data_IF_414408242670
#
_entry.id   IF_414408242670
#
_cell.length_a   1.000
_cell.length_b   1.000
_cell.length_c   1.000
_cell.angle_alpha   90.00
_cell.angle_beta   90.00
_cell.angle_gamma   90.00
#
_symmetry.space_group_name_H-M   'P 1'
#
loop_
_entity.id
_entity.type
_entity.pdbx_description
1 polymer ?
2 water ?
#
# COMPACT_ATOMS: atom_id res chain seq x y z
N UNK A 15 23.00 21.39 -16.76
CA UNK A 15 22.90 20.50 -17.92
C UNK A 15 22.62 21.25 -19.21
N UNK A 16 23.07 20.70 -20.34
CA UNK A 16 22.91 21.39 -21.61
C UNK A 16 21.51 21.18 -22.18
N UNK A 17 21.07 22.18 -22.96
CA UNK A 17 19.78 22.13 -23.64
C UNK A 17 19.53 20.77 -24.26
N UNK A 18 20.55 20.25 -24.93
CA UNK A 18 20.46 18.92 -25.50
C UNK A 18 20.21 17.88 -24.42
N UNK A 19 21.13 17.77 -23.46
CA UNK A 19 21.03 16.76 -22.41
C UNK A 19 19.68 16.78 -21.70
N UNK A 20 19.13 17.97 -21.45
CA UNK A 20 17.82 18.03 -20.79
C UNK A 20 16.74 17.43 -21.69
N UNK A 21 16.68 17.85 -22.95
CA UNK A 21 15.67 17.32 -23.86
C UNK A 21 15.82 15.81 -24.04
N UNK A 22 17.04 15.30 -23.95
CA UNK A 22 17.30 13.87 -24.03
C UNK A 22 16.80 13.14 -22.79
N UNK A 23 17.07 13.70 -21.61
CA UNK A 23 16.54 13.14 -20.38
C UNK A 23 15.02 13.15 -20.39
N UNK A 24 14.42 14.23 -20.90
CA UNK A 24 12.96 14.31 -20.93
C UNK A 24 12.36 13.17 -21.74
N UNK A 25 12.88 12.92 -22.94
CA UNK A 25 12.30 11.86 -23.76
C UNK A 25 12.74 10.48 -23.31
N UNK A 26 13.88 10.36 -22.61
CA UNK A 26 14.21 9.09 -21.98
C UNK A 26 13.25 8.80 -20.82
N UNK A 27 12.94 9.82 -20.02
CA UNK A 27 11.98 9.64 -18.93
C UNK A 27 10.58 9.36 -19.46
N UNK A 28 10.17 10.07 -20.51
CA UNK A 28 8.81 9.91 -21.03
C UNK A 28 8.62 8.53 -21.63
N UNK A 29 9.62 8.03 -22.34
CA UNK A 29 9.49 6.71 -22.94
C UNK A 29 9.47 5.61 -21.90
N UNK A 30 10.15 5.82 -20.78
CA UNK A 30 10.08 4.90 -19.65
C UNK A 30 8.68 4.84 -19.07
N UNK A 31 8.06 6.00 -18.88
CA UNK A 31 6.75 6.07 -18.27
C UNK A 31 5.69 5.52 -19.22
N UNK A 32 5.87 5.73 -20.52
CA UNK A 32 4.91 5.21 -21.48
C UNK A 32 5.06 3.71 -21.71
N UNK A 33 6.28 3.18 -21.56
CA UNK A 33 6.55 1.77 -21.85
C UNK A 33 6.45 0.86 -20.64
N UNK A 34 6.19 1.41 -19.45
CA UNK A 34 6.10 0.60 -18.25
C UNK A 34 4.88 1.05 -17.45
N UNK A 35 4.17 0.10 -16.84
CA UNK A 35 2.97 0.48 -16.08
C UNK A 35 3.28 1.22 -14.80
N UNK A 36 4.41 0.94 -14.16
CA UNK A 36 4.76 1.55 -12.88
C UNK A 36 6.22 1.97 -12.92
N UNK A 37 6.47 3.28 -12.83
CA UNK A 37 7.83 3.81 -12.88
C UNK A 37 8.07 4.64 -11.63
N UNK A 38 9.23 4.45 -11.01
CA UNK A 38 9.64 5.20 -9.83
C UNK A 38 11.01 5.79 -10.12
N UNK A 39 11.09 7.12 -10.10
CA UNK A 39 12.35 7.84 -10.19
C UNK A 39 12.80 8.08 -8.76
N UNK A 40 13.98 7.59 -8.42
CA UNK A 40 14.32 7.52 -7.01
C UNK A 40 15.83 7.64 -6.84
N UNK A 41 16.26 7.51 -5.59
CA UNK A 41 17.66 7.54 -5.20
C UNK A 41 17.87 6.45 -4.16
N UNK A 42 18.92 5.66 -4.34
CA UNK A 42 19.19 4.47 -3.54
C UNK A 42 19.15 4.71 -2.04
N UNK A 43 19.46 5.93 -1.60
CA UNK A 43 19.56 6.23 -0.18
C UNK A 43 18.34 6.97 0.38
N UNK A 44 17.48 7.52 -0.48
CA UNK A 44 16.34 8.28 0.00
C UNK A 44 15.34 7.35 0.69
N UNK A 45 14.82 7.78 1.84
CA UNK A 45 13.99 6.89 2.65
C UNK A 45 12.58 6.75 2.12
N UNK A 46 11.99 7.85 1.65
CA UNK A 46 10.67 7.78 1.03
C UNK A 46 10.71 6.95 -0.24
N UNK A 47 11.84 6.96 -0.94
CA UNK A 47 11.98 6.12 -2.12
C UNK A 47 11.97 4.65 -1.74
N UNK A 48 12.73 4.29 -0.69
CA UNK A 48 12.77 2.90 -0.26
C UNK A 48 11.44 2.47 0.34
N UNK A 49 10.73 3.38 1.00
CA UNK A 49 9.42 3.05 1.53
C UNK A 49 8.43 2.73 0.41
N UNK A 50 8.46 3.51 -0.68
CA UNK A 50 7.46 3.31 -1.72
C UNK A 50 7.74 2.04 -2.51
N UNK A 51 9.01 1.66 -2.66
CA UNK A 51 9.34 0.44 -3.39
C UNK A 51 9.04 -0.82 -2.58
N UNK A 52 9.24 -0.78 -1.26
CA UNK A 52 8.91 -1.94 -0.44
C UNK A 52 7.41 -2.16 -0.38
N UNK A 53 6.62 -1.08 -0.40
CA UNK A 53 5.17 -1.24 -0.48
C UNK A 53 4.79 -1.90 -1.80
N UNK A 54 5.37 -1.44 -2.91
CA UNK A 54 5.12 -2.07 -4.21
C UNK A 54 5.55 -3.53 -4.19
N UNK A 55 6.71 -3.81 -3.59
CA UNK A 55 7.12 -5.19 -3.36
C UNK A 55 6.04 -5.98 -2.64
N UNK A 56 5.48 -5.40 -1.57
CA UNK A 56 4.51 -6.10 -0.75
C UNK A 56 3.19 -6.30 -1.48
N UNK A 57 2.79 -5.35 -2.33
CA UNK A 57 1.56 -5.50 -3.08
C UNK A 57 1.72 -6.40 -4.31
N UNK A 58 2.94 -6.84 -4.61
CA UNK A 58 3.18 -7.62 -5.81
C UNK A 58 3.17 -6.81 -7.08
N UNK A 59 3.37 -5.50 -6.97
CA UNK A 59 3.38 -4.63 -8.13
C UNK A 59 4.79 -4.55 -8.67
N UNK A 60 4.94 -4.81 -9.96
CA UNK A 60 6.25 -4.72 -10.56
C UNK A 60 6.48 -3.30 -11.04
N UNK A 61 7.68 -2.79 -10.79
CA UNK A 61 8.01 -1.43 -11.13
C UNK A 61 9.38 -1.39 -11.78
N UNK A 62 9.59 -0.35 -12.58
CA UNK A 62 10.89 -0.06 -13.16
C UNK A 62 11.47 1.12 -12.40
N UNK A 63 12.70 0.98 -11.90
CA UNK A 63 13.32 2.03 -11.10
C UNK A 63 14.45 2.69 -11.87
N UNK A 64 14.61 3.99 -11.64
CA UNK A 64 15.74 4.79 -12.10
C UNK A 64 16.36 5.39 -10.86
N UNK A 65 17.52 4.88 -10.46
CA UNK A 65 18.23 5.42 -9.31
C UNK A 65 19.07 6.58 -9.82
N UNK A 66 18.55 7.79 -9.65
CA UNK A 66 19.19 8.97 -10.23
C UNK A 66 20.62 9.13 -9.74
N UNK A 67 20.90 8.70 -8.51
CA UNK A 67 22.26 8.78 -8.00
C UNK A 67 23.20 7.78 -8.67
N UNK A 68 22.68 6.79 -9.38
CA UNK A 68 23.49 5.79 -10.07
C UNK A 68 23.57 6.01 -11.57
N UNK A 69 23.00 7.10 -12.08
CA UNK A 69 23.00 7.42 -13.50
C UNK A 69 23.83 8.67 -13.73
N UNK A 70 24.71 8.63 -14.73
CA UNK A 70 25.48 9.82 -15.08
C UNK A 70 24.55 10.98 -15.44
N UNK A 71 23.45 10.70 -16.14
CA UNK A 71 22.46 11.72 -16.46
C UNK A 71 21.43 11.90 -15.35
N UNK A 72 21.74 11.46 -14.13
CA UNK A 72 20.77 11.57 -13.05
C UNK A 72 20.22 12.97 -12.89
N UNK A 73 21.09 13.98 -13.01
CA UNK A 73 20.66 15.35 -12.75
C UNK A 73 19.83 15.92 -13.90
N UNK A 74 20.21 15.62 -15.15
CA UNK A 74 19.39 16.07 -16.27
C UNK A 74 17.98 15.49 -16.17
N UNK A 75 17.86 14.25 -15.71
CA UNK A 75 16.55 13.63 -15.57
C UNK A 75 15.73 14.35 -14.51
N UNK A 76 16.34 14.65 -13.36
CA UNK A 76 15.60 15.32 -12.29
C UNK A 76 15.04 16.66 -12.76
N UNK A 77 15.82 17.41 -13.54
CA UNK A 77 15.34 18.68 -14.07
C UNK A 77 14.18 18.48 -15.04
N UNK A 78 14.30 17.53 -15.96
CA UNK A 78 13.19 17.21 -16.86
C UNK A 78 11.94 16.82 -16.07
N UNK A 79 12.10 16.00 -15.04
CA UNK A 79 10.97 15.61 -14.20
C UNK A 79 10.24 16.82 -13.63
N UNK A 80 10.96 17.91 -13.34
CA UNK A 80 10.34 19.14 -12.87
C UNK A 80 9.71 19.91 -14.02
N UNK A 81 10.40 20.00 -15.15
CA UNK A 81 9.79 20.53 -16.35
C UNK A 81 8.45 19.86 -16.59
N UNK A 82 8.46 18.53 -16.61
CA UNK A 82 7.33 17.74 -17.06
C UNK A 82 6.20 17.72 -16.03
N UNK A 83 6.54 17.57 -14.74
CA UNK A 83 5.53 17.27 -13.73
C UNK A 83 5.35 18.33 -12.66
N UNK A 84 6.31 19.23 -12.48
CA UNK A 84 6.21 20.21 -11.42
C UNK A 84 6.53 19.70 -10.03
N UNK A 85 7.31 18.62 -9.93
CA UNK A 85 7.75 18.09 -8.65
C UNK A 85 9.27 17.94 -8.67
N UNK A 86 9.92 18.37 -7.59
CA UNK A 86 11.38 18.43 -7.50
C UNK A 86 11.98 17.28 -6.71
N UNK A 87 11.16 16.52 -5.99
CA UNK A 87 11.67 15.52 -5.07
C UNK A 87 11.52 14.12 -5.63
N UNK A 88 12.22 13.21 -4.98
CA UNK A 88 12.09 11.79 -5.22
C UNK A 88 11.45 11.20 -3.97
N UNK A 89 10.70 10.10 -4.11
CA UNK A 89 10.46 9.48 -5.42
C UNK A 89 9.39 10.19 -6.24
N UNK A 90 9.45 9.98 -7.55
CA UNK A 90 8.46 10.51 -8.48
C UNK A 90 7.84 9.30 -9.16
N UNK A 91 6.55 9.06 -8.91
CA UNK A 91 5.89 7.82 -9.28
C UNK A 91 4.90 8.08 -10.41
N UNK A 92 5.00 7.28 -11.46
CA UNK A 92 4.04 7.27 -12.55
C UNK A 92 3.32 5.93 -12.55
N UNK A 93 2.00 5.95 -12.67
CA UNK A 93 1.19 4.75 -12.77
C UNK A 93 0.35 4.83 -14.03
N UNK A 94 0.41 3.79 -14.85
CA UNK A 94 -0.38 3.78 -16.08
C UNK A 94 -0.13 4.97 -16.96
N UNK A 95 1.12 5.41 -17.05
CA UNK A 95 1.49 6.56 -17.85
C UNK A 95 1.21 7.91 -17.24
N UNK A 96 0.53 7.97 -16.10
CA UNK A 96 0.15 9.23 -15.47
C UNK A 96 0.96 9.48 -14.21
N UNK A 97 1.21 10.76 -13.95
CA UNK A 97 1.97 11.21 -12.79
C UNK A 97 1.11 11.12 -11.53
N UNK A 98 1.59 10.38 -10.53
CA UNK A 98 0.93 10.31 -9.23
C UNK A 98 1.55 11.28 -8.24
N UNK A 99 2.88 11.32 -8.19
CA UNK A 99 3.57 12.20 -7.27
C UNK A 99 4.62 11.46 -6.46
N UNK A 100 4.67 11.72 -5.16
CA UNK A 100 5.67 11.14 -4.29
C UNK A 100 5.11 10.07 -3.37
N UNK A 101 5.93 9.70 -2.38
CA UNK A 101 5.52 8.65 -1.45
C UNK A 101 4.19 8.97 -0.81
N UNK A 102 3.92 10.26 -0.56
CA UNK A 102 2.70 10.64 0.14
C UNK A 102 1.47 10.49 -0.75
N UNK A 103 1.57 10.89 -2.02
CA UNK A 103 0.45 10.73 -2.94
C UNK A 103 0.10 9.25 -3.10
N UNK A 104 1.13 8.40 -3.22
CA UNK A 104 0.92 6.96 -3.35
C UNK A 104 0.24 6.40 -2.11
N UNK A 105 0.80 6.70 -0.93
CA UNK A 105 0.20 6.22 0.32
C UNK A 105 -1.24 6.68 0.46
N UNK A 106 -1.55 7.90 0.00
CA UNK A 106 -2.93 8.39 0.11
C UNK A 106 -3.88 7.58 -0.76
N UNK A 107 -3.45 7.23 -1.98
CA UNK A 107 -4.25 6.34 -2.81
C UNK A 107 -4.54 5.03 -2.08
N UNK A 108 -3.51 4.43 -1.48
CA UNK A 108 -3.66 3.17 -0.77
C UNK A 108 -4.65 3.30 0.38
N UNK A 109 -4.57 4.40 1.13
CA UNK A 109 -5.47 4.60 2.27
C UNK A 109 -6.93 4.58 1.84
N UNK A 110 -7.23 5.20 0.71
CA UNK A 110 -8.57 5.17 0.15
C UNK A 110 -8.88 3.84 -0.52
N UNK A 111 -7.95 2.89 -0.50
CA UNK A 111 -8.18 1.61 -1.15
C UNK A 111 -8.22 1.67 -2.66
N UNK A 112 -7.65 2.71 -3.26
CA UNK A 112 -7.67 2.86 -4.71
C UNK A 112 -6.35 2.49 -5.37
N UNK A 113 -5.27 2.37 -4.60
CA UNK A 113 -3.97 2.10 -5.21
C UNK A 113 -3.96 0.75 -5.92
N UNK A 114 -4.34 -0.31 -5.21
CA UNK A 114 -4.31 -1.65 -5.81
C UNK A 114 -5.18 -1.75 -7.05
N UNK A 115 -6.41 -1.22 -7.08
CA UNK A 115 -7.15 -1.18 -8.35
C UNK A 115 -6.37 -0.51 -9.48
N UNK A 116 -5.70 0.61 -9.21
CA UNK A 116 -4.93 1.30 -10.24
C UNK A 116 -3.79 0.44 -10.76
N UNK A 117 -3.02 -0.16 -9.84
CA UNK A 117 -1.90 -0.99 -10.24
C UNK A 117 -2.35 -2.24 -10.98
N UNK A 118 -3.57 -2.71 -10.73
CA UNK A 118 -4.10 -3.88 -11.43
C UNK A 118 -4.62 -3.51 -12.81
N UNK A 119 -5.29 -2.36 -12.93
CA UNK A 119 -5.79 -1.87 -14.22
C UNK A 119 -4.68 -1.85 -15.27
N UNK A 120 -3.51 -1.33 -14.92
CA UNK A 120 -2.43 -1.15 -15.88
C UNK A 120 -1.50 -2.35 -15.98
N UNK A 121 -1.67 -3.36 -15.13
CA UNK A 121 -0.92 -4.59 -15.22
C UNK A 121 0.30 -4.66 -14.33
N UNK A 122 0.63 -3.59 -13.61
CA UNK A 122 1.73 -3.64 -12.66
C UNK A 122 1.58 -4.82 -11.71
N UNK A 123 0.36 -5.09 -11.28
CA UNK A 123 0.04 -6.23 -10.44
C UNK A 123 -0.57 -7.31 -11.32
N UNK A 124 0.05 -8.48 -11.34
CA UNK A 124 -0.47 -9.64 -12.05
C UNK A 124 -1.94 -9.91 -11.77
N UNK B 15 -22.88 -20.85 1.82
CA UNK B 15 -21.72 -21.48 2.44
C UNK B 15 -21.06 -22.55 1.59
N UNK B 16 -21.51 -23.78 1.75
CA UNK B 16 -20.93 -24.90 1.04
C UNK B 16 -19.42 -24.84 1.20
N UNK B 17 -18.68 -25.07 0.13
CA UNK B 17 -17.25 -24.99 0.19
C UNK B 17 -16.88 -23.91 -0.83
N UNK B 18 -17.91 -23.43 -1.50
CA UNK B 18 -17.85 -22.35 -2.48
C UNK B 18 -18.20 -20.99 -1.86
N UNK B 19 -19.35 -20.84 -1.19
CA UNK B 19 -19.66 -19.57 -0.52
C UNK B 19 -18.59 -19.26 0.52
N UNK B 20 -17.88 -20.30 0.96
CA UNK B 20 -16.67 -20.17 1.77
C UNK B 20 -15.48 -19.64 0.97
N UNK B 21 -15.46 -19.83 -0.35
CA UNK B 21 -14.36 -19.37 -1.17
C UNK B 21 -14.60 -17.99 -1.77
N UNK B 22 -15.86 -17.55 -1.84
CA UNK B 22 -16.19 -16.18 -2.23
C UNK B 22 -16.01 -15.19 -1.09
N UNK B 23 -16.14 -15.64 0.16
CA UNK B 23 -15.82 -14.84 1.34
C UNK B 23 -14.31 -14.71 1.54
N UNK B 24 -13.59 -15.81 1.35
CA UNK B 24 -12.13 -15.79 1.40
C UNK B 24 -11.56 -14.85 0.36
N UNK B 25 -11.99 -15.00 -0.89
CA UNK B 25 -11.63 -14.06 -1.95
C UNK B 25 -11.93 -12.63 -1.53
N UNK B 26 -13.11 -12.42 -0.94
CA UNK B 26 -13.49 -11.09 -0.48
C UNK B 26 -12.53 -10.59 0.59
N UNK B 27 -12.14 -11.47 1.53
CA UNK B 27 -11.28 -11.05 2.64
C UNK B 27 -9.85 -10.84 2.18
N UNK B 28 -9.36 -11.69 1.26
CA UNK B 28 -7.99 -11.54 0.80
C UNK B 28 -7.82 -10.29 -0.05
N UNK B 29 -8.83 -9.93 -0.85
CA UNK B 29 -8.73 -8.71 -1.64
C UNK B 29 -8.76 -7.48 -0.75
N UNK B 30 -9.64 -7.46 0.24
CA UNK B 30 -9.69 -6.34 1.16
C UNK B 30 -8.36 -6.15 1.86
N UNK B 31 -7.78 -7.25 2.35
CA UNK B 31 -6.48 -7.18 3.01
C UNK B 31 -5.41 -6.70 2.03
N UNK B 32 -5.47 -7.15 0.78
CA UNK B 32 -4.46 -6.73 -0.19
C UNK B 32 -4.63 -5.27 -0.57
N UNK B 33 -5.86 -4.74 -0.53
CA UNK B 33 -6.17 -3.44 -1.10
C UNK B 33 -6.21 -2.30 -0.08
N UNK B 34 -5.88 -2.55 1.19
CA UNK B 34 -5.85 -1.48 2.19
C UNK B 34 -4.71 -1.75 3.15
N UNK B 35 -3.99 -0.71 3.58
CA UNK B 35 -2.87 -0.96 4.51
C UNK B 35 -3.31 -1.57 5.83
N UNK B 36 -4.49 -1.21 6.33
CA UNK B 36 -4.94 -1.62 7.66
C UNK B 36 -6.37 -2.13 7.59
N UNK B 37 -6.57 -3.40 7.97
CA UNK B 37 -7.88 -4.05 7.91
C UNK B 37 -8.17 -4.70 9.26
N UNK B 38 -9.35 -4.42 9.80
CA UNK B 38 -9.81 -5.01 11.06
C UNK B 38 -11.11 -5.75 10.78
N UNK B 39 -11.07 -7.07 10.88
CA UNK B 39 -12.28 -7.88 10.88
C UNK B 39 -12.82 -7.84 12.30
N UNK B 40 -13.98 -7.22 12.45
CA UNK B 40 -14.48 -6.86 13.77
C UNK B 40 -15.94 -7.26 13.97
N UNK B 41 -16.41 -7.15 15.20
CA UNK B 41 -17.84 -7.25 15.45
C UNK B 41 -18.24 -5.99 16.20
N UNK B 42 -19.44 -5.48 15.91
CA UNK B 42 -19.79 -4.16 16.43
C UNK B 42 -19.90 -4.14 17.95
N UNK B 43 -20.01 -5.31 18.59
CA UNK B 43 -20.26 -5.41 20.03
C UNK B 43 -19.12 -6.08 20.78
N UNK B 44 -17.89 -6.00 20.26
CA UNK B 44 -16.74 -6.66 20.87
C UNK B 44 -15.81 -5.60 21.46
N UNK B 45 -15.57 -5.70 22.77
CA UNK B 45 -14.74 -4.69 23.43
C UNK B 45 -13.33 -4.64 22.88
N UNK B 46 -12.72 -5.81 22.69
CA UNK B 46 -11.38 -5.86 22.11
C UNK B 46 -11.37 -5.33 20.69
N UNK B 47 -12.48 -5.53 19.96
CA UNK B 47 -12.63 -4.88 18.66
C UNK B 47 -12.69 -3.38 18.80
N UNK B 48 -13.57 -2.89 19.68
CA UNK B 48 -13.66 -1.45 19.91
C UNK B 48 -12.37 -0.89 20.50
N UNK B 49 -11.54 -1.72 21.12
CA UNK B 49 -10.31 -1.19 21.71
C UNK B 49 -9.23 -0.92 20.66
N UNK B 50 -8.92 -1.91 19.81
CA UNK B 50 -7.89 -1.69 18.79
C UNK B 50 -8.29 -0.55 17.88
N UNK B 51 -9.58 -0.46 17.52
CA UNK B 51 -10.02 0.63 16.65
C UNK B 51 -9.79 1.98 17.31
N UNK B 52 -10.17 2.12 18.58
CA UNK B 52 -9.92 3.36 19.30
C UNK B 52 -8.44 3.74 19.26
N UNK B 53 -7.55 2.76 19.47
CA UNK B 53 -6.12 3.02 19.40
C UNK B 53 -5.70 3.48 18.01
N UNK B 54 -6.21 2.82 16.96
CA UNK B 54 -5.93 3.25 15.60
C UNK B 54 -6.41 4.68 15.37
N UNK B 55 -7.59 5.01 15.88
CA UNK B 55 -8.05 6.39 15.88
C UNK B 55 -7.05 7.30 16.57
N UNK B 56 -6.53 6.88 17.73
CA UNK B 56 -5.58 7.71 18.45
C UNK B 56 -4.28 7.89 17.67
N UNK B 57 -3.78 6.84 17.04
CA UNK B 57 -2.53 6.96 16.31
C UNK B 57 -2.69 7.61 14.94
N UNK B 58 -3.89 8.03 14.56
CA UNK B 58 -4.11 8.54 13.22
C UNK B 58 -3.91 7.49 12.15
N UNK B 59 -4.33 6.26 12.42
CA UNK B 59 -4.23 5.17 11.47
C UNK B 59 -5.58 4.98 10.80
N UNK B 60 -5.60 5.08 9.48
CA UNK B 60 -6.82 4.86 8.72
C UNK B 60 -6.99 3.37 8.51
N UNK B 61 -8.19 2.85 8.77
CA UNK B 61 -8.40 1.42 8.64
C UNK B 61 -9.74 1.13 8.00
N UNK B 62 -9.78 -0.04 7.37
CA UNK B 62 -10.98 -0.60 6.79
C UNK B 62 -11.59 -1.54 7.82
N UNK B 63 -12.87 -1.37 8.12
CA UNK B 63 -13.54 -2.25 9.07
C UNK B 63 -14.57 -3.11 8.35
N UNK B 64 -14.74 -4.33 8.87
CA UNK B 64 -15.77 -5.27 8.45
C UNK B 64 -16.40 -5.87 9.70
N UNK B 65 -17.56 -5.36 10.10
CA UNK B 65 -18.31 -5.94 11.21
C UNK B 65 -19.04 -7.18 10.71
N UNK B 66 -18.64 -8.36 11.19
CA UNK B 66 -19.22 -9.60 10.66
C UNK B 66 -20.67 -9.77 11.11
N UNK B 67 -21.02 -9.33 12.32
CA UNK B 67 -22.40 -9.47 12.78
C UNK B 67 -23.39 -8.72 11.89
N UNK B 68 -22.92 -7.74 11.12
CA UNK B 68 -23.77 -6.94 10.24
C UNK B 68 -23.64 -7.34 8.78
N UNK B 69 -23.21 -8.56 8.51
CA UNK B 69 -22.94 -8.99 7.14
C UNK B 69 -23.53 -10.38 6.92
N UNK B 70 -24.43 -10.47 5.93
CA UNK B 70 -24.95 -11.76 5.49
C UNK B 70 -23.83 -12.77 5.28
N UNK B 71 -22.65 -12.30 4.88
CA UNK B 71 -21.47 -13.13 4.68
C UNK B 71 -20.64 -13.29 5.95
N UNK B 72 -21.12 -12.76 7.08
CA UNK B 72 -20.37 -12.71 8.32
C UNK B 72 -19.73 -14.01 8.77
N UNK B 73 -20.53 -15.07 8.86
CA UNK B 73 -19.99 -16.37 9.23
C UNK B 73 -19.15 -16.96 8.10
N UNK B 74 -19.53 -16.70 6.85
CA UNK B 74 -18.73 -17.17 5.73
C UNK B 74 -17.32 -16.59 5.77
N UNK B 75 -17.19 -15.32 6.14
CA UNK B 75 -15.87 -14.70 6.20
C UNK B 75 -15.09 -15.22 7.41
N UNK B 76 -15.77 -15.38 8.55
CA UNK B 76 -15.09 -15.84 9.76
C UNK B 76 -14.48 -17.22 9.57
N UNK B 77 -15.18 -18.11 8.86
CA UNK B 77 -14.64 -19.45 8.63
C UNK B 77 -13.40 -19.39 7.75
N UNK B 78 -13.45 -18.60 6.67
CA UNK B 78 -12.28 -18.42 5.83
C UNK B 78 -11.09 -17.90 6.64
N UNK B 79 -11.29 -16.79 7.36
CA UNK B 79 -10.24 -16.25 8.22
C UNK B 79 -9.62 -17.32 9.11
N UNK B 80 -10.47 -18.12 9.76
CA UNK B 80 -9.97 -19.25 10.54
C UNK B 80 -9.17 -20.19 9.66
N UNK B 81 -9.77 -20.65 8.56
CA UNK B 81 -9.04 -21.50 7.63
C UNK B 81 -7.79 -20.78 7.13
N UNK B 82 -7.92 -19.50 6.82
CA UNK B 82 -6.82 -18.76 6.21
C UNK B 82 -5.72 -18.46 7.22
N UNK B 83 -6.09 -17.95 8.40
CA UNK B 83 -5.09 -17.50 9.36
C UNK B 83 -4.82 -18.50 10.48
N UNK B 84 -5.80 -19.31 10.86
CA UNK B 84 -5.71 -20.09 12.07
C UNK B 84 -6.33 -19.44 13.28
N UNK B 85 -6.90 -18.25 13.13
CA UNK B 85 -7.58 -17.55 14.21
C UNK B 85 -9.03 -17.37 13.84
N UNK B 86 -9.92 -17.66 14.78
CA UNK B 86 -11.36 -17.48 14.60
C UNK B 86 -11.90 -16.27 15.34
N UNK B 87 -11.21 -15.85 16.39
CA UNK B 87 -11.68 -14.73 17.19
C UNK B 87 -11.52 -13.41 16.44
N UNK B 88 -12.44 -12.49 16.72
CA UNK B 88 -12.30 -11.12 16.28
C UNK B 88 -11.83 -10.36 17.53
N UNK B 89 -11.04 -9.28 17.35
CA UNK B 89 -10.60 -8.78 16.05
C UNK B 89 -9.51 -9.62 15.39
N UNK B 90 -9.54 -9.63 14.06
CA UNK B 90 -8.50 -10.22 13.23
C UNK B 90 -7.93 -9.07 12.42
N UNK B 91 -6.68 -8.69 12.69
CA UNK B 91 -6.11 -7.45 12.19
C UNK B 91 -4.99 -7.76 11.20
N UNK B 92 -5.04 -7.09 10.05
CA UNK B 92 -4.00 -7.19 9.03
C UNK B 92 -3.37 -5.82 8.83
N UNK B 93 -2.05 -5.80 8.70
CA UNK B 93 -1.28 -4.59 8.48
C UNK B 93 -0.34 -4.85 7.33
N UNK B 94 -0.39 -4.00 6.30
CA UNK B 94 0.48 -4.19 5.15
C UNK B 94 0.38 -5.58 4.54
N UNK B 95 -0.83 -6.13 4.47
CA UNK B 95 -1.06 -7.43 3.88
C UNK B 95 -0.84 -8.62 4.79
N UNK B 96 -0.21 -8.43 5.95
CA UNK B 96 0.17 -9.54 6.82
C UNK B 96 -0.76 -9.66 8.02
N UNK B 97 -0.96 -10.90 8.46
CA UNK B 97 -1.79 -11.18 9.62
C UNK B 97 -1.03 -10.84 10.89
N UNK B 98 -1.61 -9.98 11.71
CA UNK B 98 -1.02 -9.60 12.99
C UNK B 98 -1.59 -10.42 14.13
N UNK B 99 -2.92 -10.49 14.21
CA UNK B 99 -3.59 -11.27 15.23
C UNK B 99 -4.75 -10.49 15.82
N UNK B 100 -5.02 -10.69 17.10
CA UNK B 100 -6.09 -9.99 17.79
C UNK B 100 -5.59 -8.78 18.55
N UNK B 101 -6.36 -8.38 19.56
CA UNK B 101 -6.06 -7.15 20.28
C UNK B 101 -4.72 -7.24 21.00
N UNK B 102 -4.42 -8.40 21.61
CA UNK B 102 -3.14 -8.51 22.31
C UNK B 102 -1.97 -8.49 21.34
N UNK B 103 -2.12 -9.11 20.18
CA UNK B 103 -1.04 -9.10 19.20
C UNK B 103 -0.74 -7.67 18.74
N UNK B 104 -1.76 -6.81 18.66
CA UNK B 104 -1.55 -5.42 18.25
C UNK B 104 -0.95 -4.61 19.39
N UNK B 105 -1.53 -4.70 20.60
CA UNK B 105 -0.98 -3.98 21.75
C UNK B 105 0.47 -4.35 22.01
N UNK B 106 0.82 -5.63 21.87
CA UNK B 106 2.20 -6.06 22.11
C UNK B 106 3.15 -5.33 21.18
N UNK B 107 2.82 -5.27 19.89
CA UNK B 107 3.61 -4.49 18.95
C UNK B 107 3.78 -3.06 19.43
N UNK B 108 2.68 -2.45 19.89
CA UNK B 108 2.73 -1.06 20.35
C UNK B 108 3.61 -0.93 21.59
N UNK B 109 3.47 -1.86 22.55
CA UNK B 109 4.34 -1.87 23.73
C UNK B 109 5.81 -1.91 23.35
N UNK B 110 6.14 -2.64 22.29
CA UNK B 110 7.52 -2.75 21.83
C UNK B 110 7.95 -1.60 20.94
N UNK B 111 7.08 -0.63 20.68
CA UNK B 111 7.41 0.46 19.79
C UNK B 111 7.44 0.10 18.32
N UNK B 112 6.86 -1.04 17.94
CA UNK B 112 6.88 -1.49 16.55
C UNK B 112 5.62 -1.15 15.78
N UNK B 113 4.50 -0.89 16.46
CA UNK B 113 3.23 -0.73 15.77
C UNK B 113 3.21 0.53 14.90
N UNK B 114 3.65 1.66 15.45
CA UNK B 114 3.66 2.89 14.66
C UNK B 114 4.61 2.79 13.47
N UNK B 115 5.81 2.22 13.59
CA UNK B 115 6.61 1.98 12.37
C UNK B 115 5.88 1.12 11.34
N UNK B 116 5.31 -0.01 11.77
CA UNK B 116 4.58 -0.88 10.84
C UNK B 116 3.47 -0.13 10.13
N UNK B 117 2.69 0.67 10.86
CA UNK B 117 1.57 1.39 10.28
C UNK B 117 2.02 2.55 9.40
N UNK B 118 3.27 3.00 9.53
CA UNK B 118 3.82 4.06 8.70
C UNK B 118 4.42 3.50 7.40
N UNK B 119 5.08 2.34 7.47
CA UNK B 119 5.71 1.75 6.28
C UNK B 119 4.69 1.25 5.26
N UNK B 120 3.47 0.92 5.67
CA UNK B 120 2.43 0.53 4.73
C UNK B 120 1.49 1.67 4.38
N UNK B 121 1.62 2.82 5.04
CA UNK B 121 0.87 4.00 4.68
C UNK B 121 -0.42 4.21 5.43
N UNK B 122 -0.74 3.39 6.43
CA UNK B 122 -1.95 3.61 7.20
C UNK B 122 -1.89 4.92 7.99
N UNK B 123 -0.69 5.41 8.30
CA UNK B 123 -0.50 6.69 8.97
C UNK B 123 0.15 7.66 7.99
N UNK B 124 -0.39 8.86 7.89
CA UNK B 124 0.15 9.89 7.01
C UNK B 124 1.41 10.52 7.60
#
# INVERSE_FOLDING_TARGET
>A
GPLGSMGSVLSSGQPTEEQLKMALQKAQQLVNSNPLVVFSKTYAGYCSRVKKLFDQLGARYQTIELDQESDGDAIQAALLQWTGQRTVPNVFIGGKHIGGCDSVMEKHRDGKLVPMLTECGAIAIESTA
>B
GPLGSMGSVLSSGQPTEEQLKMALQKAQQLVNSNPLVVFSKTYAGYCSRVKKLFDQLGARYQTIELDQESDGDAIQAALLQWTGQRTVPNVFIGGKHIGGCDSVMEKHRDGKLVPMLTECGAIAIESTA
#
